data_IF_561119812217
#
_entry.id   IF_561119812217
#
_cell.length_a   1.000
_cell.length_b   1.000
_cell.length_c   1.000
_cell.angle_alpha   90.00
_cell.angle_beta   90.00
_cell.angle_gamma   90.00
#
_symmetry.space_group_name_H-M   'P 1'
#
loop_
_entity.id
_entity.type
_entity.pdbx_description
1 polymer ?
#
# COMPACT_ATOMS: atom_id res chain seq x y z
N UNK A 1 -0.56 -14.74 8.21
CA UNK A 1 0.07 -13.51 8.76
C UNK A 1 0.99 -12.84 7.39
N UNK A 2 0.65 -11.45 7.33
CA UNK A 2 1.36 -10.91 6.33
C UNK A 2 2.88 -10.38 6.79
N UNK A 3 3.93 -11.12 5.96
CA UNK A 3 5.23 -11.20 6.48
C UNK A 3 6.14 -10.58 5.19
N UNK A 4 5.88 -9.88 4.44
CA UNK A 4 6.67 -8.83 3.41
C UNK A 4 5.21 -7.74 3.01
N UNK A 5 5.31 -6.97 2.54
CA UNK A 5 4.75 -5.59 1.76
C UNK A 5 5.77 -5.65 0.40
N UNK A 6 5.10 -5.63 -0.77
CA UNK A 6 6.16 -5.71 -1.81
C UNK A 6 4.82 -4.48 -2.36
N UNK A 7 5.70 -3.29 -3.03
CA UNK A 7 4.88 -2.40 -3.94
C UNK A 7 5.73 -1.83 -5.13
N UNK A 8 5.30 -1.98 -5.93
CA UNK A 8 6.02 -1.55 -7.55
C UNK A 8 4.92 -0.23 -7.94
N UNK A 9 5.39 1.05 -8.43
CA UNK A 9 4.77 1.99 -9.36
C UNK A 9 3.10 2.13 -9.01
N UNK A 10 3.47 2.15 -7.78
CA UNK A 10 2.26 2.83 -7.08
C UNK A 10 2.06 4.08 -6.29
N UNK A 11 1.23 4.77 -6.93
CA UNK A 11 1.17 6.27 -6.31
C UNK A 11 2.82 7.08 -6.60
N UNK A 12 3.67 7.25 -5.62
CA UNK A 12 4.62 8.03 -5.26
C UNK A 12 5.67 6.82 -4.74
N UNK A 13 5.27 5.58 -4.71
CA UNK A 13 6.06 4.83 -4.42
C UNK A 13 6.65 3.65 -5.88
N UNK A 14 8.00 4.03 -6.14
CA UNK A 14 8.42 3.69 -7.54
C UNK A 14 8.76 1.80 -6.80
N UNK A 15 9.24 1.69 -5.87
CA UNK A 15 9.82 0.66 -5.53
C UNK A 15 10.25 -0.02 -3.66
N UNK A 16 9.34 -0.34 -3.36
CA UNK A 16 9.24 -0.53 -1.84
C UNK A 16 9.16 -2.30 -1.45
N UNK A 17 9.96 -2.91 -0.87
CA UNK A 17 9.94 -3.96 -0.55
C UNK A 17 10.17 -4.53 0.94
N UNK A 18 9.64 -4.18 1.82
CA UNK A 18 9.64 -3.88 3.55
C UNK A 18 9.14 -5.75 4.23
N UNK A 19 10.05 -5.88 5.15
CA UNK A 19 9.48 -7.12 6.23
C UNK A 19 8.85 -6.31 6.88
N UNK A 20 7.41 -7.18 6.87
CA UNK A 20 6.51 -6.83 8.25
C UNK A 20 6.56 -7.68 9.88
N UNK A 21 6.22 -7.11 10.87
CA UNK A 21 6.58 -7.84 12.11
C UNK A 21 5.17 -7.09 12.57
N UNK A 22 5.01 -7.51 14.00
CA UNK A 22 3.51 -7.79 14.32
C UNK A 22 3.27 -6.46 15.00
N UNK A 23 4.29 -5.23 14.99
CA UNK A 23 3.80 -3.69 15.10
C UNK A 23 5.33 -3.10 13.91
N UNK A 24 4.58 -2.49 13.47
CA UNK A 24 5.35 -1.92 12.66
C UNK A 24 4.76 -0.10 12.55
N UNK A 25 5.96 0.49 12.50
CA UNK A 25 5.84 1.91 12.93
C UNK A 25 6.82 2.85 11.28
N UNK A 26 5.50 3.42 10.82
CA UNK A 26 6.29 4.15 10.05
C UNK A 26 6.50 5.71 10.05
N UNK A 27 7.13 5.91 10.18
CA UNK A 27 8.46 7.41 10.15
C UNK A 27 9.04 7.98 8.99
N UNK A 28 8.90 9.44 8.91
CA UNK A 28 9.49 10.40 7.82
C UNK A 28 9.05 11.42 7.56
N UNK A 29 9.35 12.61 6.80
CA UNK A 29 8.96 13.88 6.45
C UNK A 29 8.02 14.00 5.69
N UNK A 30 6.68 14.95 5.56
CA UNK A 30 5.86 15.24 4.42
C UNK A 30 6.38 14.70 3.17
N UNK A 31 5.42 13.93 2.35
CA UNK A 31 5.64 13.96 0.63
C UNK A 31 6.65 12.72 0.69
N UNK A 32 6.95 12.15 1.71
CA UNK A 32 7.50 10.56 1.67
C UNK A 32 7.12 9.07 1.14
N UNK A 33 6.30 9.47 0.69
CA UNK A 33 5.22 8.81 0.71
C UNK A 33 4.14 7.50 1.59
N UNK A 34 4.54 7.87 3.18
CA UNK A 34 4.17 7.00 3.99
C UNK A 34 2.72 6.55 3.45
N UNK A 35 1.53 7.94 3.17
CA UNK A 35 0.36 7.99 3.16
C UNK A 35 0.22 6.49 1.52
N UNK A 36 1.05 6.60 0.79
CA UNK A 36 0.77 5.97 -0.59
C UNK A 36 1.33 4.55 0.02
N UNK A 37 1.79 4.12 0.69
CA UNK A 37 2.16 2.60 1.83
C UNK A 37 0.88 2.60 2.85
N UNK A 38 -0.12 3.14 3.47
CA UNK A 38 -1.31 3.24 4.11
C UNK A 38 -2.34 2.37 2.97
N UNK A 39 -1.87 3.46 1.47
CA UNK A 39 -3.46 3.34 0.56
C UNK A 39 -2.94 1.82 -0.11
N UNK A 40 -1.73 1.63 -0.24
CA UNK A 40 -1.58 -0.15 -1.05
C UNK A 40 -1.69 -0.93 -0.24
N UNK A 41 -1.57 -1.27 1.46
CA UNK A 41 -2.33 -2.01 2.26
C UNK A 41 -3.72 -2.00 2.13
N UNK A 42 -4.35 -1.11 2.09
CA UNK A 42 -6.20 -0.67 1.88
C UNK A 42 -6.13 -0.95 0.50
N UNK A 43 -5.82 -1.02 -0.48
CA UNK A 43 -6.12 -1.69 -1.87
C UNK A 43 -5.68 -3.00 -1.82
N UNK A 44 -4.45 -3.68 -1.86
CA UNK A 44 -4.49 -4.57 -1.28
C UNK A 44 -5.77 -5.83 -0.26
N UNK A 45 -5.80 -5.06 0.87
CA UNK A 45 -7.16 -5.56 1.61
C UNK A 45 -8.21 -4.96 0.61
N UNK A 46 -8.47 -4.77 0.31
CA UNK A 46 -9.87 -4.43 -0.92
C UNK A 46 -10.08 -5.28 -1.64
N UNK A 47 -8.73 -5.88 -2.37
CA UNK A 47 -8.90 -6.54 -3.69
C UNK A 47 -8.77 -7.97 -2.88
N UNK A 48 -8.79 -8.47 -1.81
CA UNK A 48 -8.41 -9.76 -0.97
C UNK A 48 -9.96 -9.78 -0.31
N UNK A 49 -11.01 -8.82 -0.55
CA UNK A 49 -12.30 -8.92 -0.10
C UNK A 49 -12.95 -8.90 -1.61
N UNK A 50 -12.66 -9.04 -2.78
CA UNK A 50 -13.58 -8.74 -4.17
C UNK A 50 -14.12 -7.97 -4.38
N UNK A 51 -13.13 -6.52 -4.16
CA UNK A 51 -13.25 -5.18 -4.02
C UNK A 51 -12.61 -4.46 -4.78
N UNK A 52 -11.39 -5.11 -5.60
CA UNK A 52 -10.25 -4.66 -6.51
C UNK A 52 -10.88 -3.83 -7.61
N UNK A 53 -11.89 -3.84 -8.31
CA UNK A 53 -12.00 -3.19 -9.06
C UNK A 53 -12.71 -1.44 -8.45
N UNK A 54 -13.43 -1.71 -7.83
CA UNK A 54 -13.96 -0.72 -7.13
C UNK A 54 -12.97 0.24 -6.15
N UNK A 55 -12.02 -0.60 -5.51
CA UNK A 55 -11.14 0.06 -5.19
C UNK A 55 -10.26 0.94 -5.92
N UNK A 56 -9.95 0.22 -7.08
CA UNK A 56 -8.37 0.74 -7.77
C UNK A 56 -10.01 1.99 -9.00
N UNK A 57 -11.10 2.17 -8.90
CA UNK A 57 -11.53 2.92 -9.27
C UNK A 57 -11.72 4.27 -8.16
N UNK A 58 -11.44 4.11 -7.27
CA UNK A 58 -11.69 5.09 -6.24
C UNK A 58 -10.48 5.52 -6.11
N UNK A 59 -9.30 5.00 -6.37
CA UNK A 59 -7.80 5.25 -6.24
C UNK A 59 -7.49 6.40 -7.39
N UNK A 60 -8.47 6.28 -8.45
CA UNK A 60 -8.35 7.49 -9.72
C UNK A 60 -8.02 6.04 -11.27
N UNK A 61 -8.38 5.20 -10.82
CA UNK A 61 -8.71 4.34 -12.17
C UNK A 61 -6.84 3.92 -12.73
N UNK A 62 -6.49 3.10 -13.63
CA UNK A 62 -5.41 2.71 -14.11
C UNK A 62 -5.08 3.83 -14.90
#
# INVERSE_FOLDING_TARGET
MITTLAVENYRSLRRLIVPLDRLNVITGANGTGKSSLYRSLRLLAASARGGAVAALAQEGGL
#
